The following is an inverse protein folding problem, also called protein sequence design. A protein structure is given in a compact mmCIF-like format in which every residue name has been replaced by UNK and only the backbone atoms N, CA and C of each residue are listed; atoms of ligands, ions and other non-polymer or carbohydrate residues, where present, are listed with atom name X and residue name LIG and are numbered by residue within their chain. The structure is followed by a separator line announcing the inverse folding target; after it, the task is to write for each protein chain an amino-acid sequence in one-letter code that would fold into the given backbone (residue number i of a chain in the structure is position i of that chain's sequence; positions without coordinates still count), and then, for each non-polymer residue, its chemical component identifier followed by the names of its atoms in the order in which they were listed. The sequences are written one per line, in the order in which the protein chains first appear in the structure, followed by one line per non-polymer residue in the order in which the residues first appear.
data_IF_178671379269
#
_entry.id   IF_178671379269
#
_cell.length_a   1.000
_cell.length_b   1.000
_cell.length_c   1.000
_cell.angle_alpha   90.00
_cell.angle_beta   90.00
_cell.angle_gamma   90.00
#
_symmetry.space_group_name_H-M   'P 1'
#
loop_
_entity.id
_entity.type
_entity.pdbx_description
1 polymer ?
#
# COMPACT_ATOMS: atom_id res chain seq x y z
N UNK A 1 15.32 32.73 -50.38
CA UNK A 1 15.16 34.02 -50.89
C UNK A 1 14.07 34.87 -49.86
N UNK A 2 14.03 36.09 -49.48
CA UNK A 2 12.98 36.53 -49.31
C UNK A 2 12.94 38.43 -48.70
N UNK A 3 12.19 38.59 -49.41
CA UNK A 3 12.28 40.22 -49.59
C UNK A 3 10.73 40.39 -48.81
N UNK A 4 10.72 41.45 -47.97
CA UNK A 4 10.72 43.27 -48.07
C UNK A 4 10.98 43.72 -46.84
N UNK A 5 11.83 44.38 -46.77
CA UNK A 5 11.62 46.07 -46.42
C UNK A 5 10.35 46.88 -45.73
N UNK A 6 10.31 48.04 -45.41
CA UNK A 6 11.40 48.96 -44.97
C UNK A 6 11.22 49.96 -44.44
N UNK A 7 12.12 50.84 -43.43
CA UNK A 7 11.85 52.14 -42.76
C UNK A 7 11.66 52.27 -41.43
N UNK A 8 11.79 53.33 -40.68
CA UNK A 8 13.25 54.35 -40.27
C UNK A 8 13.22 55.16 -38.88
N UNK A 9 14.42 55.26 -38.29
CA UNK A 9 15.51 55.67 -38.55
C UNK A 9 14.72 57.18 -37.89
N UNK A 10 15.30 58.08 -37.11
CA UNK A 10 15.78 57.68 -35.75
C UNK A 10 15.20 58.46 -34.72
N UNK A 11 15.75 59.33 -33.58
CA UNK A 11 17.33 60.00 -33.25
C UNK A 11 16.93 60.70 -31.91
N UNK A 12 17.80 60.04 -30.75
CA UNK A 12 18.54 60.65 -29.58
C UNK A 12 18.75 62.67 -29.67
N UNK A 13 18.48 62.74 -28.12
CA UNK A 13 20.06 62.88 -27.32
C UNK A 13 19.80 62.79 -25.92
N UNK A 14 20.91 62.93 -25.03
CA UNK A 14 21.24 63.00 -23.77
C UNK A 14 20.97 64.29 -23.09
N UNK A 15 20.87 64.38 -21.48
CA UNK A 15 21.79 64.93 -20.35
C UNK A 15 21.92 64.70 -19.24
N UNK A 16 22.89 65.20 -18.55
CA UNK A 16 22.47 64.73 -16.91
C UNK A 16 23.63 65.42 -15.83
N UNK A 17 22.89 65.58 -15.26
CA UNK A 17 23.52 66.35 -13.84
C UNK A 17 22.28 66.55 -12.46
N UNK A 18 22.86 65.87 -10.67
CA UNK A 18 23.87 66.18 -10.16
C UNK A 18 23.36 67.68 -9.82
N UNK A 19 22.89 68.24 -7.93
CA UNK A 19 23.64 68.05 -7.32
C UNK A 19 22.67 68.54 -6.55
N UNK A 20 22.73 68.16 -4.61
CA UNK A 20 23.52 68.30 -3.50
C UNK A 20 23.21 67.15 -2.42
N UNK A 21 24.00 66.92 -0.98
CA UNK A 21 24.09 67.26 0.03
C UNK A 21 24.70 67.79 1.10
N UNK A 22 24.13 68.39 2.16
CA UNK A 22 25.01 67.97 2.94
C UNK A 22 25.15 66.83 3.96
N UNK A 23 26.51 66.46 4.01
CA UNK A 23 26.82 65.34 5.24
C UNK A 23 27.21 66.24 6.84
N UNK A 24 26.65 65.43 7.82
CA UNK A 24 27.47 65.04 9.44
C UNK A 24 27.55 64.23 9.81
N UNK A 25 29.06 64.00 10.20
CA UNK A 25 30.05 63.08 10.40
C UNK A 25 30.64 63.22 12.06
N UNK A 26 30.73 62.39 12.96
CA UNK A 26 30.97 61.81 14.19
C UNK A 26 31.47 60.38 14.28
N UNK A 27 33.01 60.34 14.77
CA UNK A 27 33.54 59.64 15.02
C UNK A 27 33.60 58.82 16.67
N UNK A 28 33.47 57.90 16.81
CA UNK A 28 33.55 56.46 16.19
C UNK A 28 33.91 55.64 17.13
N UNK A 29 33.79 54.24 17.23
CA UNK A 29 34.31 53.82 18.39
C UNK A 29 34.67 51.99 17.52
N UNK A 30 35.40 51.08 17.91
CA UNK A 30 36.32 49.79 17.10
C UNK A 30 35.84 48.80 18.22
N UNK A 31 34.73 47.89 17.56
CA UNK A 31 34.23 46.75 18.41
C UNK A 31 34.75 45.49 17.06
N UNK A 32 35.84 44.57 17.56
CA UNK A 32 35.71 43.50 16.80
C UNK A 32 34.72 42.88 16.01
N UNK A 33 34.55 42.50 14.92
CA UNK A 33 33.47 41.34 14.16
C UNK A 33 33.54 40.30 14.79
N UNK A 34 33.35 39.20 16.01
CA UNK A 34 33.09 38.04 16.04
C UNK A 34 32.61 37.06 14.89
N UNK A 35 32.92 36.16 14.23
CA UNK A 35 32.23 35.36 13.48
C UNK A 35 31.20 34.91 14.20
N UNK A 36 29.77 34.79 14.48
CA UNK A 36 29.07 33.74 14.67
C UNK A 36 28.97 32.62 14.00
N UNK A 37 29.64 31.12 14.29
CA UNK A 37 29.17 30.47 13.59
C UNK A 37 27.40 30.12 13.81
N UNK A 38 26.64 30.37 13.42
CA UNK A 38 25.34 29.90 12.94
C UNK A 38 25.18 28.56 12.85
N UNK A 39 25.40 27.54 13.44
CA UNK A 39 25.24 26.01 13.97
C UNK A 39 23.57 25.86 12.89
N UNK A 40 23.62 25.60 12.01
CA UNK A 40 22.00 25.01 11.14
C UNK A 40 21.27 23.96 12.00
N UNK A 41 20.95 23.60 13.32
CA UNK A 41 20.46 22.85 13.83
C UNK A 41 19.20 23.22 13.15
N UNK A 42 18.95 21.71 12.20
CA UNK A 42 17.22 21.64 11.97
C UNK A 42 16.70 21.13 12.91
N UNK A 43 15.39 21.87 13.84
CA UNK A 43 14.49 21.43 14.77
C UNK A 43 13.70 20.42 14.36
N UNK A 44 13.63 19.57 14.39
CA UNK A 44 12.66 18.50 14.09
C UNK A 44 11.14 18.43 14.42
N UNK A 45 9.89 18.72 14.13
CA UNK A 45 9.45 19.47 14.56
C UNK A 45 8.26 17.85 14.87
N UNK A 46 8.44 17.16 15.44
CA UNK A 46 7.58 16.02 15.81
C UNK A 46 5.95 15.53 14.86
N UNK A 47 5.30 17.05 15.67
CA UNK A 47 4.12 16.36 15.41
C UNK A 47 3.56 17.11 13.42
N UNK A 48 4.03 17.37 12.56
CA UNK A 48 4.00 17.46 11.54
C UNK A 48 4.61 16.37 10.90
N UNK A 49 5.37 15.50 11.67
CA UNK A 49 6.48 13.84 11.25
C UNK A 49 4.63 13.02 11.20
N UNK A 50 4.30 13.45 12.08
CA UNK A 50 2.72 12.16 12.46
C UNK A 50 1.62 12.51 11.58
N UNK A 51 1.35 13.42 11.38
CA UNK A 51 0.20 14.37 10.85
C UNK A 51 0.11 13.60 9.53
N UNK A 52 1.16 14.13 8.88
CA UNK A 52 1.32 13.13 7.29
C UNK A 52 1.92 11.91 6.71
N UNK A 53 2.07 11.01 7.94
CA UNK A 53 2.20 9.95 7.97
C UNK A 53 1.27 8.77 7.46
N UNK A 54 1.53 7.65 6.99
CA UNK A 54 0.69 6.83 6.21
C UNK A 54 1.22 5.47 6.62
N UNK A 55 1.01 4.60 6.91
CA UNK A 55 1.65 3.06 6.82
C UNK A 55 1.92 2.53 5.18
N UNK A 56 1.37 3.48 4.17
CA UNK A 56 2.02 2.88 3.18
C UNK A 56 3.52 3.23 3.13
N UNK A 57 4.53 2.48 2.99
CA UNK A 57 6.03 2.31 2.98
C UNK A 57 6.70 3.48 2.50
N UNK A 58 6.34 3.62 1.37
CA UNK A 58 6.87 4.81 0.30
C UNK A 58 6.11 6.53 0.38
N UNK A 59 5.51 6.84 1.33
CA UNK A 59 4.69 7.97 1.67
C UNK A 59 5.73 9.01 2.19
N UNK A 60 6.20 8.74 2.80
CA UNK A 60 7.58 9.97 2.97
C UNK A 60 9.20 9.59 2.94
N UNK A 61 8.99 8.19 2.34
CA UNK A 61 10.32 7.66 1.89
C UNK A 61 11.23 7.96 0.30
N UNK A 62 9.64 8.22 -0.72
CA UNK A 62 9.68 8.03 -2.17
C UNK A 62 9.55 9.93 -2.04
N UNK A 63 8.89 10.83 -1.89
CA UNK A 63 8.83 11.97 -2.13
C UNK A 63 9.89 12.98 -1.96
N UNK A 64 11.14 12.68 -1.61
CA UNK A 64 12.53 13.01 -1.52
C UNK A 64 13.74 12.31 -2.50
N UNK A 65 13.05 12.49 -3.91
CA UNK A 65 14.22 11.73 -4.72
C UNK A 65 15.24 12.77 -5.58
N UNK A 66 15.62 13.45 -4.35
CA UNK A 66 16.69 14.26 -4.75
C UNK A 66 18.00 13.58 -4.58
N UNK A 67 18.08 12.73 -3.96
CA UNK A 67 19.54 11.49 -3.44
C UNK A 67 19.45 10.12 -3.64
N UNK A 68 19.35 9.89 -4.49
CA UNK A 68 18.70 8.30 -4.96
C UNK A 68 19.28 7.14 -4.40
N UNK A 69 20.94 7.80 -4.61
CA UNK A 69 22.46 7.09 -4.23
C UNK A 69 22.07 6.60 -2.33
N UNK A 70 21.34 7.43 -2.09
CA UNK A 70 21.39 7.10 -0.17
C UNK A 70 20.11 6.32 0.22
N UNK A 71 19.23 6.15 -1.13
CA UNK A 71 17.71 5.32 -0.74
C UNK A 71 18.20 3.78 -1.06
N UNK A 72 19.17 3.63 -2.02
CA UNK A 72 19.15 2.44 -2.38
C UNK A 72 19.06 1.30 -1.04
N UNK A 73 20.41 1.07 -0.29
CA UNK A 73 19.99 0.37 0.98
C UNK A 73 18.99 0.10 2.34
N UNK A 74 18.17 1.34 2.06
CA UNK A 74 16.70 1.60 2.65
C UNK A 74 15.46 0.48 1.93
N UNK A 75 15.57 0.85 0.45
CA UNK A 75 14.84 0.30 -0.89
C UNK A 75 15.37 -1.41 -0.38
N UNK A 76 16.77 -1.93 -0.06
CA UNK A 76 17.04 -3.19 -0.55
C UNK A 76 16.50 -3.63 1.08
N UNK A 77 16.68 -2.91 2.35
CA UNK A 77 16.23 -3.82 3.58
C UNK A 77 14.81 -4.16 3.80
N UNK A 78 14.09 -2.81 3.23
CA UNK A 78 12.46 -3.21 3.05
C UNK A 78 11.98 -4.15 1.79
N UNK A 79 12.75 -4.39 0.76
CA UNK A 79 12.43 -5.41 -0.67
C UNK A 79 12.96 -7.03 0.43
N UNK A 80 13.61 -6.74 1.06
CA UNK A 80 14.42 -8.26 2.00
C UNK A 80 12.79 -8.76 2.95
N UNK A 81 12.72 -7.13 3.96
CA UNK A 81 11.38 -7.24 4.84
C UNK A 81 9.77 -8.17 4.00
N UNK A 82 9.55 -7.07 2.76
CA UNK A 82 8.37 -7.67 1.95
C UNK A 82 8.70 -9.15 1.38
N UNK A 83 9.94 -9.70 1.01
CA UNK A 83 10.00 -10.86 0.88
C UNK A 83 10.27 -12.37 2.06
N UNK A 84 10.93 -11.65 2.95
CA UNK A 84 10.31 -12.38 4.61
C UNK A 84 8.64 -12.31 4.81
N UNK A 85 8.65 -11.53 4.69
CA UNK A 85 6.78 -11.73 4.76
C UNK A 85 5.76 -12.11 3.75
N UNK A 86 5.72 -12.58 2.66
CA UNK A 86 5.67 -12.74 1.80
C UNK A 86 6.07 -14.73 2.10
N UNK A 87 7.17 -15.27 2.21
CA UNK A 87 7.73 -16.54 2.67
C UNK A 87 6.88 -16.77 4.02
N UNK A 88 6.53 -16.13 4.95
CA UNK A 88 5.76 -16.33 6.43
C UNK A 88 3.90 -16.46 5.87
N UNK A 89 3.42 -15.48 4.89
CA UNK A 89 2.30 -15.76 4.79
C UNK A 89 1.74 -16.90 4.12
N UNK A 90 2.76 -17.25 2.86
CA UNK A 90 2.79 -18.18 2.18
C UNK A 90 2.90 -19.74 2.47
N UNK A 91 3.81 -19.80 3.92
CA UNK A 91 3.83 -20.97 4.97
C UNK A 91 3.00 -21.10 5.64
N UNK A 92 2.14 -19.81 6.31
CA UNK A 92 0.75 -20.05 6.86
C UNK A 92 -0.27 -20.76 5.86
N UNK A 93 -0.46 -19.78 4.80
CA UNK A 93 -1.50 -20.23 3.83
C UNK A 93 -1.19 -21.54 2.89
N UNK A 94 -0.10 -22.23 2.47
CA UNK A 94 -0.07 -23.26 1.60
C UNK A 94 -0.23 -23.10 0.45
N UNK A 95 -0.85 -22.07 -0.04
CA UNK A 95 -0.87 -21.55 -1.26
C UNK A 95 -1.10 -19.59 -1.39
N UNK A 96 -0.91 -19.81 -3.01
CA UNK A 96 -0.73 -17.91 -2.77
C UNK A 96 -2.22 -17.19 -2.76
N UNK A 97 -3.25 -17.92 -3.13
CA UNK A 97 -4.85 -17.48 -3.31
C UNK A 97 -5.51 -18.58 -2.41
N UNK A 98 -7.01 -18.47 -2.31
CA UNK A 98 -7.69 -19.23 -1.94
C UNK A 98 -9.08 -18.95 -3.11
N UNK A 99 -9.22 -17.98 -3.89
CA UNK A 99 -10.18 -18.33 -4.94
C UNK A 99 -10.24 -19.55 -5.94
N UNK A 100 -11.22 -19.71 -6.46
CA UNK A 100 -11.39 -20.70 -7.46
C UNK A 100 -11.29 -20.76 -9.07
N UNK A 101 -9.84 -19.80 -8.98
CA UNK A 101 -8.99 -19.45 -9.92
C UNK A 101 -7.84 -20.70 -10.65
N UNK A 102 -7.79 -21.65 -9.94
CA UNK A 102 -6.54 -22.33 -10.26
C UNK A 102 -6.90 -23.46 -12.17
N UNK A 103 -8.24 -23.52 -12.68
CA UNK A 103 -8.37 -24.08 -13.16
C UNK A 103 -8.16 -22.79 -14.56
N UNK A 104 -8.67 -21.23 -14.65
CA UNK A 104 -8.63 -20.65 -15.11
C UNK A 104 -7.01 -20.33 -15.53
N UNK A 105 -6.26 -20.02 -14.38
CA UNK A 105 -4.47 -19.69 -14.62
C UNK A 105 -3.94 -20.93 -15.25
N UNK A 106 -4.24 -22.94 -15.03
CA UNK A 106 -3.84 -23.52 -15.83
C UNK A 106 -3.93 -23.50 -17.45
N UNK A 107 -5.15 -23.23 -17.69
CA UNK A 107 -5.81 -23.34 -19.43
C UNK A 107 -4.98 -22.28 -20.09
N UNK A 108 -5.21 -21.00 -19.34
CA UNK A 108 -3.68 -20.36 -20.23
C UNK A 108 -4.52 -18.40 -20.44
N UNK A 109 -4.41 -17.49 -21.13
CA UNK A 109 -4.80 -16.91 -21.02
C UNK A 109 -5.46 -16.05 -20.47
N UNK A 110 -5.38 -15.98 -18.96
CA UNK A 110 -5.96 -15.37 -17.68
C UNK A 110 -4.86 -14.12 -17.88
N UNK A 111 -5.69 -12.86 -17.42
CA UNK A 111 -4.91 -11.78 -17.12
C UNK A 111 -5.45 -11.78 -15.46
N UNK A 112 -4.11 -11.16 -14.65
CA UNK A 112 -4.20 -11.19 -13.32
C UNK A 112 -3.72 -9.58 -12.98
N UNK A 113 -4.04 -9.36 -11.89
CA UNK A 113 -3.25 -7.82 -11.15
C UNK A 113 -3.41 -8.14 -9.59
N UNK A 114 -1.99 -7.93 -9.44
CA UNK A 114 -1.62 -7.52 -8.01
C UNK A 114 -1.39 -6.39 -7.59
N UNK A 115 -2.52 -5.57 -6.40
CA UNK A 115 -2.20 -4.19 -6.05
C UNK A 115 -1.64 -4.21 -4.72
N UNK A 116 -0.83 -3.33 -4.63
CA UNK A 116 0.34 -2.92 -3.48
C UNK A 116 1.39 -4.25 -3.82
N UNK A 117 2.02 -4.45 -5.06
CA UNK A 117 2.62 -5.56 -5.14
C UNK A 117 3.87 -5.33 -4.56
N UNK A 118 4.45 -4.24 -4.29
CA UNK A 118 6.10 -4.38 -3.30
C UNK A 118 6.65 -4.59 -4.13
N UNK A 119 7.91 -5.27 -3.88
CA UNK A 119 8.64 -5.81 -4.91
C UNK A 119 8.60 -7.01 -5.75
N UNK A 120 7.12 -7.20 -5.92
CA UNK A 120 6.60 -8.26 -7.07
C UNK A 120 6.44 -9.43 -6.68
N UNK A 121 6.71 -10.13 -5.27
CA UNK A 121 7.65 -11.18 -5.20
C UNK A 121 6.11 -12.20 -5.63
N UNK A 122 4.89 -12.26 -5.00
CA UNK A 122 3.58 -12.57 -5.35
C UNK A 122 3.91 -12.58 -7.03
N UNK A 123 3.60 -11.55 -7.87
CA UNK A 123 3.11 -11.72 -9.15
C UNK A 123 4.56 -11.91 -9.67
N UNK A 124 5.69 -12.54 -9.66
CA UNK A 124 6.55 -13.30 -10.10
C UNK A 124 6.19 -14.58 -9.90
N UNK A 125 5.75 -14.96 -8.77
CA UNK A 125 6.03 -16.55 -8.54
C UNK A 125 5.27 -17.43 -8.63
N UNK A 126 4.04 -16.02 -9.12
CA UNK A 126 2.11 -16.90 -9.72
C UNK A 126 2.79 -16.69 -11.01
N UNK A 127 3.84 -15.42 -11.69
CA UNK A 127 4.10 -15.53 -13.15
C UNK A 127 4.54 -16.80 -13.78
N UNK A 128 6.26 -17.05 -12.80
CA UNK A 128 6.91 -18.34 -13.15
C UNK A 128 5.94 -19.92 -12.65
N UNK A 129 4.36 -19.80 -11.85
CA UNK A 129 3.72 -20.89 -11.55
C UNK A 129 3.06 -21.01 -12.64
N UNK A 130 2.26 -20.30 -13.65
CA UNK A 130 1.54 -20.38 -14.35
C UNK A 130 1.62 -19.39 -16.04
N UNK A 131 3.47 -20.19 -16.62
CA UNK A 131 3.61 -19.62 -17.31
C UNK A 131 2.85 -19.13 -18.78
N UNK A 132 1.42 -19.72 -18.88
CA UNK A 132 0.44 -19.28 -20.08
C UNK A 132 -0.36 -18.38 -19.94
N UNK A 133 -0.16 -17.64 -18.94
CA UNK A 133 -0.78 -16.78 -17.84
C UNK A 133 0.08 -15.38 -17.56
N UNK A 134 -1.39 -14.06 -17.51
CA UNK A 134 -0.28 -12.90 -17.72
C UNK A 134 -0.28 -12.10 -16.28
N UNK A 135 0.46 -11.88 -15.69
CA UNK A 135 0.35 -11.45 -14.50
C UNK A 135 1.20 -9.55 -14.22
N UNK A 136 0.18 -8.90 -13.96
CA UNK A 136 0.31 -7.32 -13.67
C UNK A 136 0.30 -7.08 -12.49
N UNK A 137 1.22 -6.83 -12.21
CA UNK A 137 1.61 -6.23 -10.50
C UNK A 137 1.56 -4.53 -11.02
N UNK A 138 1.12 -3.72 -9.93
CA UNK A 138 0.99 -2.53 -9.34
C UNK A 138 1.32 -2.10 -8.01
N UNK A 139 1.95 -1.32 -7.58
CA UNK A 139 2.40 -0.47 -6.64
C UNK A 139 2.28 1.14 -6.92
N UNK A 140 2.13 2.11 -5.70
CA UNK A 140 2.24 3.29 -6.04
C UNK A 140 3.79 3.63 -5.47
N UNK A 141 4.77 2.60 -4.99
CA UNK A 141 5.84 2.73 -5.14
C UNK A 141 6.77 1.79 -5.92
N UNK A 142 7.90 2.36 -6.87
CA UNK A 142 8.38 1.75 -7.75
C UNK A 142 9.60 0.71 -7.30
N UNK A 143 9.34 -0.37 -6.38
CA UNK A 143 10.51 -0.57 -5.84
C UNK A 143 10.36 -2.36 -6.02
N UNK A 144 9.90 -2.50 -7.60
CA UNK A 144 9.08 -3.92 -8.03
C UNK A 144 10.65 -3.84 -8.96
N UNK A 145 11.00 -5.08 -9.69
CA UNK A 145 12.15 -5.20 -10.61
C UNK A 145 11.57 -4.68 -11.75
N UNK A 146 12.78 -3.79 -12.21
CA UNK A 146 12.85 -3.03 -13.87
C UNK A 146 12.86 -3.82 -14.84
N UNK A 147 13.95 -4.82 -14.79
CA UNK A 147 14.68 -5.46 -15.62
C UNK A 147 14.80 -7.27 -15.51
N UNK A 148 14.73 -7.65 -14.23
CA UNK A 148 14.83 -8.95 -14.07
C UNK A 148 13.55 -9.82 -13.87
N UNK A 149 12.70 -9.80 -14.62
CA UNK A 149 11.15 -10.72 -14.06
C UNK A 149 10.95 -11.86 -15.55
N UNK A 150 9.93 -12.48 -14.86
CA UNK A 150 9.13 -13.48 -16.24
C UNK A 150 8.73 -12.24 -17.43
N UNK A 151 8.69 -12.94 -18.21
CA UNK A 151 7.86 -12.46 -20.17
C UNK A 151 6.90 -12.36 -19.68
N UNK A 152 6.25 -13.13 -18.95
CA UNK A 152 4.62 -12.82 -18.36
C UNK A 152 4.17 -11.92 -17.21
N UNK A 153 5.20 -11.31 -16.60
CA UNK A 153 5.10 -10.64 -15.68
C UNK A 153 5.00 -8.80 -15.86
N UNK A 154 4.51 -7.81 -15.75
CA UNK A 154 4.76 -6.99 -16.44
C UNK A 154 4.41 -5.67 -14.39
N UNK A 155 4.71 -4.46 -14.50
CA UNK A 155 4.68 -3.84 -13.50
C UNK A 155 4.46 -2.29 -14.15
N UNK A 156 3.72 -1.57 -13.27
CA UNK A 156 3.63 -0.34 -12.85
C UNK A 156 3.31 0.49 -11.59
N UNK A 157 4.11 1.76 -12.08
CA UNK A 157 3.67 2.81 -10.92
C UNK A 157 2.30 3.04 -10.76
N UNK A 158 1.01 3.21 -9.80
CA UNK A 158 0.12 3.58 -9.96
C UNK A 158 -0.34 3.62 -8.60
N UNK A 159 -1.03 4.75 -8.10
CA UNK A 159 -2.23 4.76 -6.82
C UNK A 159 -3.31 4.15 -6.98
N UNK A 160 -3.83 3.47 -6.27
CA UNK A 160 -5.63 3.39 -6.46
C UNK A 160 -6.24 4.17 -5.87
N UNK A 161 -5.81 5.10 -4.98
CA UNK A 161 -6.90 6.01 -4.30
C UNK A 161 -7.15 7.27 -5.90
N UNK A 162 -6.30 7.02 -7.12
CA UNK A 162 -6.64 8.09 -7.76
C UNK A 162 -6.72 7.16 -9.09
N UNK A 163 -7.47 6.43 -8.87
CA UNK A 163 -7.90 4.99 -9.60
C UNK A 163 -7.02 4.44 -10.70
N UNK A 164 -6.61 3.24 -10.80
CA UNK A 164 -6.36 2.34 -11.98
C UNK A 164 -5.93 2.71 -13.47
N UNK A 165 -4.67 2.17 -14.34
CA UNK A 165 -4.71 2.96 -15.25
C UNK A 165 -4.85 1.48 -15.97
N UNK A 166 -6.53 1.48 -16.50
CA UNK A 166 -7.32 -0.41 -17.00
C UNK A 166 -8.42 0.24 -17.48
N UNK A 167 -8.92 -0.63 -18.15
CA UNK A 167 -10.25 -0.19 -18.42
C UNK A 167 -10.76 -1.95 -17.76
N UNK A 168 -12.50 -0.89 -17.68
CA UNK A 168 -13.36 -1.73 -17.22
C UNK A 168 -13.20 -3.25 -17.33
N UNK A 169 -13.96 -4.44 -16.20
CA UNK A 169 -13.74 -5.46 -17.25
C UNK A 169 -12.78 -6.42 -17.80
N UNK A 170 -11.22 -6.15 -17.28
CA UNK A 170 -9.93 -6.43 -17.86
C UNK A 170 -9.51 -7.84 -16.91
N UNK A 171 -9.56 -8.48 -15.50
CA UNK A 171 -8.74 -9.32 -15.23
C UNK A 171 -9.78 -10.08 -15.14
N UNK A 172 -8.95 -11.17 -14.68
CA UNK A 172 -10.03 -12.81 -14.40
C UNK A 172 -10.13 -12.61 -13.18
N UNK A 173 -8.69 -12.25 -12.59
CA UNK A 173 -8.36 -12.40 -11.02
C UNK A 173 -7.69 -10.89 -10.44
N UNK A 174 -7.89 -10.41 -9.45
CA UNK A 174 -7.77 -8.81 -8.75
C UNK A 174 -6.80 -9.68 -7.59
N UNK A 175 -5.69 -9.75 -6.57
CA UNK A 175 -5.46 -10.29 -5.63
C UNK A 175 -4.63 -8.41 -5.04
N UNK A 176 -4.93 -8.42 -3.55
CA UNK A 176 -4.24 -7.51 -2.92
C UNK A 176 -3.81 -7.94 -1.48
N UNK A 177 -2.79 -7.72 -0.79
CA UNK A 177 -3.13 -7.95 0.50
C UNK A 177 -2.07 -7.10 1.38
N UNK A 178 -2.35 -7.44 2.64
CA UNK A 178 -1.56 -6.68 3.68
C UNK A 178 -1.07 -4.50 3.68
N UNK A 179 -2.54 -4.46 3.12
CA UNK A 179 -3.12 -2.88 2.89
C UNK A 179 -3.65 -2.43 4.02
N UNK A 180 -4.64 -3.34 4.27
CA UNK A 180 -5.79 -3.07 5.61
C UNK A 180 -5.28 -1.39 5.89
N UNK A 181 -4.08 -1.56 6.30
CA UNK A 181 -3.49 -0.07 7.09
C UNK A 181 -2.78 1.23 5.96
N UNK A 182 -3.05 1.20 5.11
CA UNK A 182 -2.94 2.01 4.11
C UNK A 182 -3.90 2.75 3.83
N UNK A 183 -4.96 2.46 4.01
CA UNK A 183 -5.82 3.41 3.52
C UNK A 183 -6.96 3.47 5.01
N UNK A 184 -8.02 4.51 4.93
CA UNK A 184 -9.10 5.03 6.20
C UNK A 184 -10.20 3.78 5.58
N UNK A 185 -11.14 3.62 6.27
CA UNK A 185 -12.39 2.70 6.00
C UNK A 185 -12.76 3.13 5.01
N UNK A 186 -12.84 4.68 4.90
CA UNK A 186 -13.86 5.64 3.96
C UNK A 186 -12.59 5.66 2.50
N UNK A 187 -11.78 5.56 2.34
CA UNK A 187 -10.57 5.00 1.51
C UNK A 187 -11.02 3.57 0.58
N UNK A 188 -11.23 2.48 1.80
CA UNK A 188 -11.88 1.35 1.34
C UNK A 188 -12.87 1.28 0.84
N UNK A 189 -14.22 1.51 1.38
CA UNK A 189 -15.88 1.74 0.61
C UNK A 189 -15.86 2.51 -0.85
N UNK A 190 -14.76 3.87 -0.70
CA UNK A 190 -14.91 4.74 -1.70
C UNK A 190 -14.48 4.61 -2.78
N UNK A 191 -13.24 3.69 -2.80
CA UNK A 191 -12.63 4.30 -4.03
C UNK A 191 -11.86 2.27 -4.06
N UNK A 192 -11.38 1.84 -2.72
CA UNK A 192 -10.34 0.70 -3.51
C UNK A 192 -11.32 -0.43 -3.78
N UNK A 193 -12.23 -0.48 -2.93
CA UNK A 193 -13.14 -1.79 -3.37
C UNK A 193 -14.33 -1.90 -4.85
N UNK A 194 -14.98 -0.41 -4.57
CA UNK A 194 -15.51 0.20 -5.98
C UNK A 194 -14.68 -0.15 -7.75
N UNK A 195 -13.19 -0.08 -7.12
CA UNK A 195 -12.12 0.20 -8.23
C UNK A 195 -11.83 -1.03 -8.63
N UNK A 196 -11.57 -2.11 -7.36
CA UNK A 196 -10.89 -3.13 -7.90
C UNK A 196 -12.18 -4.10 -8.94
N UNK A 197 -13.09 -3.84 -7.99
CA UNK A 197 -14.18 -4.16 -8.77
C UNK A 197 -14.81 -4.14 -10.14
N UNK A 198 -14.23 -2.65 -10.72
CA UNK A 198 -14.38 -2.34 -12.03
C UNK A 198 -13.46 -2.94 -13.00
N UNK A 199 -12.05 -3.04 -12.24
CA UNK A 199 -10.89 -4.14 -13.49
C UNK A 199 -11.12 -5.22 -13.73
N UNK A 200 -11.61 -5.60 -12.31
CA UNK A 200 -12.07 -7.31 -12.80
C UNK A 200 -13.31 -7.30 -13.55
N UNK A 201 -13.49 -8.95 -14.18
CA UNK A 201 -14.23 -9.06 -15.46
C UNK A 201 -15.59 -9.66 -14.26
N UNK A 202 -16.82 -9.22 -15.02
CA UNK A 202 -17.88 -10.14 -14.96
C UNK A 202 -17.55 -11.53 -15.02
N UNK A 203 -18.27 -12.14 -13.76
CA UNK A 203 -17.47 -13.47 -13.31
C UNK A 203 -16.33 -13.58 -13.04
N UNK A 204 -15.41 -12.92 -12.58
CA UNK A 204 -14.28 -12.63 -12.41
C UNK A 204 -13.84 -12.80 -10.67
N UNK A 205 -12.82 -12.52 -10.58
CA UNK A 205 -12.76 -12.92 -8.50
C UNK A 205 -11.98 -11.69 -8.05
N UNK A 206 -12.03 -10.88 -6.99
CA UNK A 206 -11.19 -10.49 -6.06
C UNK A 206 -10.91 -11.10 -5.02
N UNK A 207 -9.45 -10.86 -4.16
CA UNK A 207 -9.17 -11.63 -3.13
C UNK A 207 -8.56 -10.85 -2.64
N UNK A 208 -8.52 -10.58 -1.51
CA UNK A 208 -7.58 -9.54 -0.15
C UNK A 208 -7.32 -10.92 0.67
N UNK A 209 -5.99 -11.01 1.27
CA UNK A 209 -5.16 -11.60 1.91
C UNK A 209 -4.70 -10.45 2.89
N UNK A 210 -5.19 -10.25 4.44
CA UNK A 210 -4.88 -9.20 5.47
C UNK A 210 -4.63 -10.24 6.53
N UNK A 211 -4.14 -9.33 7.95
CA UNK A 211 -3.58 -10.12 9.14
C UNK A 211 -4.32 -8.89 10.23
N UNK A 212 -4.75 -9.72 11.51
CA UNK A 212 -5.26 -9.20 12.24
C UNK A 212 -3.80 -8.23 13.38
N UNK A 213 -3.71 -6.75 13.45
CA UNK A 213 -2.90 -6.30 14.07
C UNK A 213 -2.84 -6.67 15.57
N UNK A 214 -4.16 -6.44 16.69
CA UNK A 214 -4.06 -7.16 17.64
C UNK A 214 -3.24 -8.68 17.79
N UNK A 215 -2.00 -9.07 18.65
CA UNK A 215 -1.81 -10.31 19.10
C UNK A 215 -3.00 -11.11 20.25
N UNK A 216 -3.57 -11.96 19.93
CA UNK A 216 -4.12 -12.77 21.10
C UNK A 216 -2.65 -13.81 22.21
N UNK A 217 -2.98 -13.18 23.51
CA UNK A 217 -1.96 -13.77 24.30
C UNK A 217 -0.74 -12.81 24.41
N UNK A 218 -0.75 -11.36 24.20
CA UNK A 218 0.16 -10.48 24.67
C UNK A 218 0.39 -10.66 25.73
N UNK A 219 2.09 -9.99 25.78
CA UNK A 219 2.72 -10.00 27.37
C UNK A 219 2.71 -8.44 27.37
N UNK A 220 3.08 -7.93 28.73
CA UNK A 220 2.62 -6.29 28.73
C UNK A 220 2.95 -5.77 27.73
N UNK A 221 3.96 -5.64 27.04
CA UNK A 221 4.84 -4.67 26.80
C UNK A 221 4.88 -4.94 24.93
N UNK A 222 4.37 -5.98 24.96
CA UNK A 222 3.96 -6.43 24.07
C UNK A 222 2.38 -5.27 23.20
N UNK A 223 1.09 -5.47 24.46
CA UNK A 223 0.33 -4.89 24.35
C UNK A 223 0.46 -3.43 24.50
N UNK A 224 1.09 -3.04 25.11
CA UNK A 224 1.43 -1.81 25.13
C UNK A 224 1.99 -0.59 23.58
N UNK A 225 3.03 -1.48 22.64
CA UNK A 225 2.80 -1.45 21.11
C UNK A 225 1.53 -1.42 20.64
N UNK A 226 1.16 -2.70 20.77
CA UNK A 226 -0.26 -2.89 20.11
C UNK A 226 -1.63 -1.48 20.53
N UNK A 227 -1.41 -1.37 21.72
CA UNK A 227 -2.24 -0.60 21.96
C UNK A 227 -1.53 1.23 21.57
N UNK A 228 -0.71 1.19 21.02
CA UNK A 228 -0.10 2.45 20.73
C UNK A 228 -0.76 2.75 18.83
N UNK A 229 -0.09 1.63 18.70
CA UNK A 229 -0.70 1.16 17.46
C UNK A 229 -1.98 1.54 16.75
N UNK A 230 -3.29 0.72 17.71
CA UNK A 230 -4.15 0.70 17.33
C UNK A 230 -4.88 2.49 17.86
N UNK A 231 -4.29 2.98 18.65
CA UNK A 231 -4.66 4.68 19.07
C UNK A 231 -4.36 5.27 17.63
N UNK A 232 -3.19 5.11 17.09
CA UNK A 232 -2.79 5.59 16.34
C UNK A 232 -3.32 5.53 14.71
N UNK A 233 -3.80 4.24 14.30
CA UNK A 233 -4.70 3.82 13.31
C UNK A 233 -5.96 4.44 13.44
N UNK A 234 -6.45 4.54 15.15
CA UNK A 234 -7.90 4.80 14.97
C UNK A 234 -8.09 6.45 14.61
N UNK A 235 -6.46 7.19 15.24
CA UNK A 235 -6.63 8.62 14.69
C UNK A 235 -6.31 9.12 13.51
N UNK A 236 -6.29 7.87 12.75
CA UNK A 236 -6.10 8.16 11.16
C UNK A 236 -7.37 7.63 9.94
N UNK A 237 -8.60 6.78 10.71
CA UNK A 237 -9.88 6.62 10.60
C UNK A 237 -8.85 5.27 9.90
N UNK A 238 -8.29 4.59 9.72
CA UNK A 238 -7.76 2.95 9.82
C UNK A 238 -8.63 2.23 10.35
N UNK A 239 -9.23 0.97 9.01
CA UNK A 239 -9.86 -0.05 9.73
C UNK A 239 -9.82 -0.69 11.43
N UNK A 240 -11.39 -1.31 11.21
CA UNK A 240 -11.42 -1.82 12.48
C UNK A 240 -12.67 -2.71 12.73
N UNK A 241 -13.22 -3.92 12.89
CA UNK A 241 -12.64 -5.07 12.86
C UNK A 241 -12.26 -5.51 11.23
N UNK A 242 -10.84 -6.27 11.37
CA UNK A 242 -11.04 -6.58 9.44
C UNK A 242 -11.87 -7.66 9.16
N UNK A 243 -12.07 -8.92 9.85
CA UNK A 243 -12.78 -10.14 9.72
C UNK A 243 -13.85 -10.18 9.18
N UNK A 244 -14.49 -8.64 9.99
CA UNK A 244 -16.50 -8.07 9.52
C UNK A 244 -16.03 -7.38 8.47
N UNK A 245 -15.19 -6.15 8.48
CA UNK A 245 -15.13 -4.83 7.87
C UNK A 245 -14.92 -5.08 6.15
N UNK A 246 -14.17 -6.12 6.03
CA UNK A 246 -13.67 -6.39 3.97
C UNK A 246 -15.11 -7.11 3.76
N UNK A 247 -15.28 -7.94 4.45
CA UNK A 247 -16.47 -9.03 3.80
C UNK A 247 -17.49 -8.33 3.65
N UNK A 248 -17.96 -7.44 4.55
CA UNK A 248 -19.17 -6.37 5.11
C UNK A 248 -19.08 -5.16 4.00
N UNK A 249 -18.17 -4.79 3.17
CA UNK A 249 -17.92 -3.74 2.28
C UNK A 249 -17.61 -4.34 0.78
N UNK A 250 -17.26 -5.78 0.54
CA UNK A 250 -17.57 -6.40 -0.29
C UNK A 250 -18.83 -6.74 -0.47
N UNK A 251 -19.48 -6.85 0.55
CA UNK A 251 -21.35 -7.32 0.05
C UNK A 251 -21.76 -6.32 -0.04
N UNK A 252 -21.64 -5.21 0.59
CA UNK A 252 -22.19 -3.30 0.59
C UNK A 252 -22.23 -3.14 -0.62
N UNK A 253 -20.95 -3.27 -1.98
CA UNK A 253 -20.87 -3.06 -2.93
C UNK A 253 -21.43 -3.58 -4.03
N UNK A 254 -22.56 -3.64 -4.31
CA UNK A 254 -23.36 -3.97 -5.41
C UNK A 254 -22.71 -4.55 -6.98
N UNK A 255 -21.35 -4.46 -7.01
CA UNK A 255 -20.55 -5.21 -8.20
C UNK A 255 -20.28 -7.08 -7.33
N UNK A 256 -20.49 -6.92 -6.49
CA UNK A 256 -20.53 -8.67 -6.17
C UNK A 256 -21.40 -9.70 -5.74
N UNK A 257 -21.22 -10.70 -5.82
CA UNK A 257 -22.26 -12.10 -5.91
C UNK A 257 -22.44 -11.89 -4.05
N UNK A 258 -23.58 -12.24 -4.15
CA UNK A 258 -23.68 -11.39 -2.21
C UNK A 258 -22.91 -12.83 -0.61
N UNK A 259 -22.20 -13.95 -1.60
CA UNK A 259 -21.59 -15.25 -1.07
C UNK A 259 -20.63 -14.90 -0.75
N UNK A 260 -19.76 -13.66 0.22
CA UNK A 260 -18.52 -13.18 -0.19
C UNK A 260 -17.55 -14.74 1.11
N UNK A 261 -16.72 -15.14 0.76
CA UNK A 261 -16.15 -16.26 0.90
C UNK A 261 -15.13 -15.73 1.85
N UNK A 262 -15.12 -16.25 2.94
CA UNK A 262 -13.98 -15.70 4.53
C UNK A 262 -13.05 -17.16 5.01
N UNK A 263 -11.67 -17.32 4.71
CA UNK A 263 -11.08 -18.04 5.23
C UNK A 263 -10.21 -17.67 6.60
N UNK A 264 -10.10 -17.75 7.79
CA UNK A 264 -9.37 -17.71 9.06
C UNK A 264 -7.86 -18.74 8.46
N UNK A 265 -6.90 -18.71 9.31
CA UNK A 265 -5.75 -19.22 9.33
C UNK A 265 -5.10 -18.71 10.75
N UNK A 266 -4.77 -19.35 12.20
CA UNK A 266 -3.74 -18.81 13.57
C UNK A 266 -2.76 -18.96 12.93
N UNK A 267 -1.72 -17.91 13.06
CA UNK A 267 -0.46 -18.29 13.83
C UNK A 267 0.11 -18.21 14.71
N UNK A 268 0.75 -18.88 15.19
CA UNK A 268 1.27 -19.12 16.38
C UNK A 268 3.13 -18.49 16.36
N UNK A 269 2.96 -17.57 17.76
CA UNK A 269 4.61 -16.88 17.42
C UNK A 269 5.76 -17.34 18.57
N UNK A 270 6.56 -17.69 17.93
CA UNK A 270 8.20 -18.22 18.72
C UNK A 270 8.10 -19.80 18.84
N UNK A 271 9.41 -19.51 19.14
CA UNK A 271 10.24 -20.98 18.82
C UNK A 271 9.51 -22.19 19.33
N UNK A 272 9.07 -22.67 20.25
CA UNK A 272 7.99 -23.05 21.29
C UNK A 272 7.20 -23.42 19.89
N UNK A 273 6.42 -22.45 18.80
CA UNK A 273 5.99 -23.29 17.69
C UNK A 273 6.78 -23.64 16.61
N UNK A 274 7.57 -23.71 16.63
CA UNK A 274 8.97 -24.67 15.66
C UNK A 274 9.05 -23.53 14.55
N UNK A 275 9.66 -24.18 13.49
CA UNK A 275 10.40 -23.25 12.68
C UNK A 275 9.31 -21.87 11.68
N UNK A 276 8.54 -22.04 11.67
CA UNK A 276 7.30 -21.32 11.74
C UNK A 276 6.95 -20.02 12.63
N UNK A 277 6.91 -20.51 13.81
CA UNK A 277 6.92 -19.36 14.76
C UNK A 277 8.06 -18.61 14.92
N UNK A 278 9.19 -19.52 14.99
CA UNK A 278 9.90 -18.61 14.74
C UNK A 278 10.25 -17.36 13.50
N UNK A 279 9.80 -17.82 12.28
CA UNK A 279 9.77 -17.05 10.95
C UNK A 279 8.86 -15.70 11.34
N UNK A 280 7.83 -15.81 12.09
CA UNK A 280 6.78 -15.09 12.54
C UNK A 280 7.78 -14.08 13.74
N UNK A 281 8.42 -14.32 14.71
CA UNK A 281 9.02 -13.49 15.53
C UNK A 281 9.80 -12.45 14.01
N UNK A 282 10.41 -13.66 13.68
CA UNK A 282 11.71 -12.73 12.42
C UNK A 282 10.93 -11.15 11.99
N UNK A 283 9.82 -11.65 11.16
CA UNK A 283 9.08 -10.89 10.77
C UNK A 283 8.06 -9.77 11.11
N UNK A 284 7.51 -9.95 12.20
CA UNK A 284 6.94 -9.41 13.69
C UNK A 284 8.24 -7.93 13.82
N UNK A 285 9.61 -8.78 14.44
CA UNK A 285 10.47 -7.87 14.94
C UNK A 285 11.12 -6.98 14.00
N UNK A 286 11.05 -7.14 12.61
CA UNK A 286 11.25 -6.08 11.50
C UNK A 286 10.22 -5.25 11.11
N UNK A 287 9.04 -5.94 11.15
CA UNK A 287 7.81 -5.00 10.91
C UNK A 287 7.86 -3.74 12.25
N UNK A 288 8.11 -4.29 13.61
CA UNK A 288 7.84 -2.96 14.60
C UNK A 288 9.41 -2.18 14.47
N UNK A 289 10.26 -2.31 13.76
CA UNK A 289 11.48 -2.01 13.96
C UNK A 289 11.35 -0.83 12.68
N UNK A 290 10.64 -1.22 11.20
CA UNK A 290 10.10 -0.45 10.18
C UNK A 290 9.21 0.81 10.79
N UNK A 291 8.26 0.94 12.08
CA UNK A 291 7.31 1.57 12.25
C UNK A 291 8.31 2.45 13.22
N UNK A 292 9.26 2.40 13.73
CA UNK A 292 10.06 2.36 14.65
C UNK A 292 9.86 4.54 15.35
N UNK A 293 10.21 4.68 14.19
CA UNK A 293 10.18 6.67 13.99
C UNK A 293 8.59 6.99 14.80
N UNK A 294 7.83 7.14 14.13
CA UNK A 294 6.40 7.02 14.58
C UNK A 294 5.88 6.67 15.66
N UNK A 295 5.79 5.36 15.83
CA UNK A 295 5.80 4.48 16.93
C UNK A 295 5.95 4.97 18.67
N UNK A 296 7.57 4.75 18.55
CA UNK A 296 8.05 5.73 19.63
C UNK A 296 7.76 7.22 19.98
N UNK A 297 7.14 7.67 19.42
CA UNK A 297 6.94 9.40 19.30
C UNK A 297 5.35 9.19 19.80
N UNK A 298 4.63 8.50 19.40
CA UNK A 298 3.17 7.93 19.82
C UNK A 298 3.21 7.46 20.90
N UNK A 299 4.39 6.56 21.22
CA UNK A 299 4.60 5.99 22.61
C UNK A 299 5.06 7.16 23.71
N UNK A 300 5.47 8.07 23.58
CA UNK A 300 5.59 9.30 24.52
C UNK A 300 7.47 8.68 24.70
N UNK A 301 8.15 7.43 24.29
CA UNK A 301 9.06 6.76 24.39
C UNK A 301 10.34 7.06 23.53
N UNK A 302 11.55 7.05 24.50
CA UNK A 302 13.14 7.43 23.79
C UNK A 302 13.12 6.68 22.43
N UNK A 303 13.86 6.55 21.84
CA UNK A 303 14.23 5.56 20.49
C UNK A 303 14.76 4.40 21.41
N UNK A 304 16.00 4.37 22.59
CA UNK A 304 15.99 3.53 23.05
C UNK A 304 15.34 2.43 23.81
N UNK A 305 14.38 3.06 24.23
CA UNK A 305 13.28 2.33 24.96
C UNK A 305 12.23 1.86 24.09
N UNK A 306 12.07 2.41 22.65
CA UNK A 306 11.91 1.87 21.71
C UNK A 306 12.17 -0.01 21.29
N UNK A 307 13.59 0.38 20.87
CA UNK A 307 14.38 -0.88 20.85
C UNK A 307 14.10 -1.90 22.21
N UNK A 308 14.16 -1.62 23.15
CA UNK A 308 14.35 -2.32 24.58
C UNK A 308 12.61 -3.49 24.57
N UNK A 309 11.89 -2.24 23.68
CA UNK A 309 10.53 -2.66 24.07
C UNK A 309 10.66 -4.45 22.69
N UNK A 310 11.02 -4.20 21.94
CA UNK A 310 11.06 -4.79 20.81
C UNK A 310 11.95 -6.37 21.15
N UNK A 311 13.38 -6.00 22.19
CA UNK A 311 13.87 -7.02 22.65
C UNK A 311 13.19 -7.75 23.53
N UNK A 312 12.06 -6.85 24.09
CA UNK A 312 11.12 -7.78 25.12
C UNK A 312 9.77 -8.35 24.19
N UNK A 313 9.28 -8.04 23.28
CA UNK A 313 8.55 -8.93 22.29
C UNK A 313 8.98 -10.46 22.03
N UNK A 314 10.13 -10.55 21.50
CA UNK A 314 10.76 -11.28 21.82
C UNK A 314 11.16 -12.46 22.48
N UNK A 315 10.76 -12.09 24.16
CA UNK A 315 10.62 -12.99 25.09
C UNK A 315 9.07 -13.74 25.40
N UNK A 316 8.45 -12.20 25.04
CA UNK A 316 7.07 -12.37 26.31
C UNK A 316 6.32 -13.67 24.71
N UNK A 317 6.41 -13.44 23.40
CA UNK A 317 5.96 -14.35 22.38
C UNK A 317 6.44 -16.19 23.16
N UNK A 318 7.37 -16.22 23.98
CA UNK A 318 8.38 -17.32 24.06
C UNK A 318 7.44 -17.72 25.66
N UNK A 319 6.85 -16.66 26.39
CA UNK A 319 6.39 -17.21 27.58
C UNK A 319 4.51 -17.23 27.97
N UNK A 320 4.27 -16.09 27.05
CA UNK A 320 2.53 -16.16 26.91
C UNK A 320 1.72 -16.89 25.69
N UNK A 321 2.82 -17.69 24.80
CA UNK A 321 2.62 -18.08 24.13
C UNK A 321 1.76 -17.29 22.55
N UNK A 322 2.36 -16.11 22.44
CA UNK A 322 1.03 -15.33 21.38
C UNK A 322 0.90 -15.96 20.36
N UNK A 323 -0.54 -15.69 19.76
CA UNK A 323 -0.88 -15.64 18.43
C UNK A 323 -1.68 -14.55 17.16
N UNK A 324 -1.08 -14.59 16.38
CA UNK A 324 -2.68 -13.57 15.64
C UNK A 324 -3.28 -14.54 14.09
N UNK A 325 -4.58 -14.01 13.70
CA UNK A 325 -4.89 -14.63 12.77
C UNK A 325 -4.70 -13.92 11.62
N UNK A 326 -4.56 -14.44 10.57
CA UNK A 326 -4.57 -14.28 8.84
C UNK A 326 -5.71 -14.39 8.22
N UNK A 327 -6.74 -13.53 7.76
CA UNK A 327 -7.63 -13.64 6.57
C UNK A 327 -7.31 -13.50 5.08
N UNK A 328 -8.62 -14.17 4.47
CA UNK A 328 -8.56 -14.23 3.12
C UNK A 328 -10.54 -14.21 2.99
N UNK A 329 -10.45 -12.88 2.15
CA UNK A 329 -11.51 -12.22 2.05
C UNK A 329 -11.89 -12.38 0.23
N UNK A 330 -12.76 -13.65 -0.51
CA UNK A 330 -12.79 -13.79 -1.85
C UNK A 330 -14.22 -13.69 -2.22
N UNK A 331 -14.72 -12.80 -3.38
CA UNK A 331 -15.91 -12.76 -4.02
C UNK A 331 -15.57 -12.38 -5.67
N UNK A 332 -16.83 -12.87 -5.65
CA UNK A 332 -17.09 -12.90 -7.25
C UNK A 332 -17.78 -11.56 -8.01
N UNK A 333 -17.15 -11.47 -9.17
CA UNK A 333 -17.54 -10.36 -9.72
C UNK A 333 -19.27 -10.64 -10.28
N UNK A 334 -20.49 -9.96 -10.42
CA UNK A 334 -21.40 -10.45 -10.87
C UNK A 334 -21.34 -10.45 -12.23
N UNK A 335 -22.21 -11.43 -12.47
CA UNK A 335 -22.15 -11.72 -14.39
C UNK A 335 -24.04 -11.64 -14.67
N UNK A 336 -23.85 -10.36 -15.67
CA UNK A 336 -24.89 -9.86 -16.13
C UNK A 336 -25.91 -11.18 -17.25
N UNK A 337 -24.48 -11.59 -17.61
CA UNK A 337 -25.15 -12.65 -18.75
C UNK A 337 -26.32 -13.80 -18.10
N UNK A 338 -25.89 -13.92 -16.90
CA UNK A 338 -26.96 -15.08 -15.56
C UNK A 338 -27.65 -14.43 -15.98
N UNK A 339 -28.35 -13.10 -16.04
CA UNK A 339 -30.17 -12.86 -15.29
C UNK A 339 -31.24 -13.25 -16.87
N UNK A 340 -30.80 -13.64 -17.86
CA UNK A 340 -31.99 -14.22 -19.20
C UNK A 340 -32.30 -15.65 -18.37
N UNK A 341 -32.78 -15.65 -17.29
CA UNK A 341 -34.20 -16.44 -17.62
C UNK A 341 -35.37 -16.24 -18.32
N UNK A 342 -35.29 -17.18 -19.86
CA UNK A 342 -36.32 -16.66 -20.85
C UNK A 342 -37.79 -17.23 -20.01
N UNK A 343 -38.32 -16.76 -19.08
CA UNK A 343 -39.62 -16.51 -18.95
C UNK A 343 -40.69 -16.59 -20.47
N UNK A 344 -40.65 -17.58 -20.83
CA UNK A 344 -41.79 -17.89 -22.34
C UNK A 344 -43.27 -17.83 -21.61
N UNK A 345 -43.82 -16.72 -21.81
CA UNK A 345 -45.17 -16.58 -21.64
C UNK A 345 -46.24 -17.50 -22.00
N UNK A 346 -46.81 -18.64 -21.40
CA UNK A 346 -47.13 -19.64 -21.35
C UNK A 346 -48.59 -19.64 -22.62
N UNK A 347 -48.51 -18.14 -23.55
CA UNK A 347 -50.32 -18.21 -23.87
C UNK A 347 -49.88 -18.27 -25.66
N UNK A 348 -50.52 -19.40 -25.96
CA UNK A 348 -50.69 -19.66 -27.52
C UNK A 348 -51.77 -20.40 -27.71
N UNK A 349 -53.02 -19.69 -28.25
CA UNK A 349 -54.34 -20.31 -28.25
C UNK A 349 -54.35 -21.68 -28.96
N UNK A 350 -55.37 -22.43 -28.59
CA UNK A 350 -56.02 -23.97 -29.38
C UNK A 350 -57.69 -23.77 -29.08
N UNK A 351 -58.11 -22.68 -29.69
CA UNK A 351 -59.88 -22.52 -29.89
C UNK A 351 -59.75 -22.42 -31.27
N UNK A 352 -61.36 -23.41 -31.89
CA UNK A 352 -61.50 -23.45 -33.30
C UNK A 352 -60.85 -24.66 -34.19
N UNK A 353 -61.06 -25.35 -35.10
CA UNK A 353 -62.43 -25.84 -35.31
C UNK A 353 -62.79 -27.12 -35.50
N UNK A 354 -63.82 -27.85 -35.34
CA UNK A 354 -64.85 -29.04 -36.04
C UNK A 354 -63.61 -30.20 -37.03
N UNK A 355 -63.54 -31.39 -36.60
CA UNK A 355 -64.85 -31.91 -37.42
C UNK A 355 -65.65 -33.58 -35.80
#
# INVERSE_FOLDING_TARGET
MGLKQSKHITTTTLVNSSKDRPDVLLKGERRKKFRSFRSSGILFDGTSTLENWRFSHGGKRIHNLKNAKLLGPIIDEEVERLQRQHRLFKRIWQSNYSSPVEERLKSGGARILDVGCGPGTWTIEMAESYPKSTFTGVDFAPIFPQEKRPVNAKFLQANILDGLPFLDDTFDFVHMRLLVTAFSAKEWEEKVIPELARVTRQGGWVEFMESDIQYFNEGPVTQRLSNALMAFMKGKGILQPIDSYVPNSMESCEKFEKEIKIEEKSCFVGKWAGELGQLAVDDITKGWAAVKLPMSTMMSAKLNEYDDAIQIFAKEVEQYKTSFKTWRFFGQKISTTSSSAITTPSSWDQSEQSQ
#
